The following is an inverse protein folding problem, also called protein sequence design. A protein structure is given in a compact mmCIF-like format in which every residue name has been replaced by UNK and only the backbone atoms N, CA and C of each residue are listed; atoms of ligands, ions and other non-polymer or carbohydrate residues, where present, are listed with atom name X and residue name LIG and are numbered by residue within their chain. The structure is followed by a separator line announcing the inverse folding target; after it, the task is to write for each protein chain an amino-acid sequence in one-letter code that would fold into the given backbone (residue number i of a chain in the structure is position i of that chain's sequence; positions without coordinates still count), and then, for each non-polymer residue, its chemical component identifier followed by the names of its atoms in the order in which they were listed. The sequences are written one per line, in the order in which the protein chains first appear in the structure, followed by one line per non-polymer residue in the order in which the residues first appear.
data_IF_885206296307
#
_entry.id   IF_885206296307
#
_cell.length_a   1.000
_cell.length_b   1.000
_cell.length_c   1.000
_cell.angle_alpha   90.00
_cell.angle_beta   90.00
_cell.angle_gamma   90.00
#
_symmetry.space_group_name_H-M   'P 1'
#
loop_
_entity.id
_entity.type
_entity.pdbx_description
1 polymer ?
#
# COMPACT_ATOMS: atom_id res chain seq x y z
N UNK A 1 -20.52 -12.19 5.71
CA UNK A 1 -19.43 -10.81 5.66
C UNK A 1 -17.99 -10.98 5.16
N UNK A 2 -17.27 -11.64 5.32
CA UNK A 2 -15.68 -11.97 4.92
C UNK A 2 -15.76 -12.13 3.03
N UNK A 3 -16.09 -12.49 2.83
CA UNK A 3 -16.35 -12.99 1.49
C UNK A 3 -17.04 -11.68 0.63
N UNK A 4 -17.98 -10.97 1.41
CA UNK A 4 -17.86 -10.29 0.85
C UNK A 4 -17.39 -8.83 0.47
N UNK A 5 -16.72 -9.03 1.75
CA UNK A 5 -15.40 -7.69 1.83
C UNK A 5 -14.06 -8.00 0.77
N UNK A 6 -13.77 -9.51 0.67
CA UNK A 6 -12.58 -9.56 -0.26
C UNK A 6 -12.96 -9.35 -1.71
N UNK A 7 -14.48 -10.00 -2.24
CA UNK A 7 -14.75 -9.80 -3.32
C UNK A 7 -14.44 -8.07 -3.91
N UNK A 8 -15.38 -7.18 -2.88
CA UNK A 8 -15.28 -5.94 -3.32
C UNK A 8 -13.88 -5.00 -3.12
N UNK A 9 -13.07 -6.14 -2.67
CA UNK A 9 -11.79 -5.78 -2.37
C UNK A 9 -11.00 -6.18 -4.16
N UNK A 10 -11.25 -7.01 -4.55
CA UNK A 10 -11.25 -7.54 -6.13
C UNK A 10 -11.84 -7.01 -6.71
N UNK A 11 -12.80 -6.28 -7.07
CA UNK A 11 -13.35 -5.36 -7.95
C UNK A 11 -12.49 -4.00 -7.97
N UNK A 12 -12.23 -3.94 -9.41
CA UNK A 12 -11.62 -2.73 -10.23
C UNK A 12 -12.41 -1.22 -9.44
N UNK A 13 -12.33 -0.31 -8.87
CA UNK A 13 -12.88 0.62 -7.88
C UNK A 13 -13.85 1.71 -8.89
N UNK A 14 -14.90 1.41 -8.40
CA UNK A 14 -16.04 2.46 -9.70
C UNK A 14 -16.46 3.59 -8.74
N UNK A 15 -15.28 4.52 -9.04
CA UNK A 15 -16.54 6.03 -8.44
C UNK A 15 -16.16 6.90 -9.24
N UNK A 16 -16.77 7.76 -10.30
CA UNK A 16 -16.64 9.17 -11.07
C UNK A 16 -15.94 9.75 -10.72
N UNK A 17 -15.20 10.48 -11.38
CA UNK A 17 -13.25 10.59 -11.19
C UNK A 17 -12.27 9.90 -10.48
N UNK A 18 -12.33 9.18 -10.31
CA UNK A 18 -11.81 8.25 -9.98
C UNK A 18 -10.39 7.51 -10.52
N UNK A 19 -11.55 6.71 -11.69
CA UNK A 19 -10.93 6.03 -12.84
C UNK A 19 -9.53 7.00 -13.47
N UNK A 20 -10.09 8.45 -13.87
CA UNK A 20 -8.90 9.34 -14.75
C UNK A 20 -7.52 9.50 -13.26
N UNK A 21 -7.97 9.26 -11.33
CA UNK A 21 -6.74 9.45 -10.69
C UNK A 21 -6.06 8.54 -10.93
N UNK A 22 -6.56 7.07 -10.57
CA UNK A 22 -5.85 5.86 -10.82
C UNK A 22 -5.22 5.85 -11.97
N UNK A 23 -5.75 6.13 -13.45
CA UNK A 23 -4.85 5.82 -14.31
C UNK A 23 -3.44 6.94 -14.98
N UNK A 24 -3.73 7.91 -14.05
CA UNK A 24 -2.77 8.81 -13.76
C UNK A 24 -1.33 8.67 -12.81
N UNK A 25 -2.02 7.84 -11.97
CA UNK A 25 -1.00 7.39 -10.67
C UNK A 25 -0.24 6.14 -11.68
N UNK A 26 -1.07 5.40 -11.88
CA UNK A 26 -0.37 4.36 -13.28
C UNK A 26 0.48 5.03 -13.83
N UNK A 27 0.08 6.04 -15.41
CA UNK A 27 1.39 6.35 -15.88
C UNK A 27 2.74 6.56 -15.02
N UNK A 28 2.07 7.83 -13.80
CA UNK A 28 3.65 8.10 -13.03
C UNK A 28 3.98 7.20 -12.25
N UNK A 29 3.69 6.15 -11.88
CA UNK A 29 4.32 5.47 -10.98
C UNK A 29 5.34 3.92 -12.10
N UNK A 30 4.34 3.78 -12.96
CA UNK A 30 5.15 2.99 -14.67
C UNK A 30 6.64 2.63 -14.48
N UNK A 31 6.57 3.95 -14.52
CA UNK A 31 8.59 4.10 -15.16
C UNK A 31 8.86 3.90 -14.21
N UNK A 32 8.52 4.48 -12.68
CA UNK A 32 9.75 4.32 -11.51
C UNK A 32 9.57 2.96 -11.24
N UNK A 33 8.50 1.89 -11.22
CA UNK A 33 8.33 0.62 -10.69
C UNK A 33 9.05 -0.44 -11.68
N UNK A 34 9.30 0.21 -12.99
CA UNK A 34 10.18 -0.61 -13.55
C UNK A 34 11.83 -0.46 -13.44
N UNK A 35 11.93 1.15 -13.41
CA UNK A 35 13.58 1.45 -13.03
C UNK A 35 14.05 1.22 -12.21
N UNK A 36 13.12 0.91 -10.31
CA UNK A 36 13.98 0.66 -9.78
C UNK A 36 13.17 -0.87 -9.20
N UNK A 37 12.92 -2.06 -10.16
CA UNK A 37 12.71 -3.05 -10.51
C UNK A 37 11.95 -3.52 -9.59
N UNK A 38 10.92 -2.40 -8.93
CA UNK A 38 10.11 -3.22 -7.76
C UNK A 38 9.69 -4.80 -7.55
N UNK A 39 9.62 -5.81 -6.56
CA UNK A 39 9.62 -6.71 -7.01
C UNK A 39 7.90 -6.97 -5.84
N UNK A 40 8.68 -6.68 -4.35
CA UNK A 40 7.41 -7.08 -3.70
C UNK A 40 6.84 -5.24 -3.31
N UNK A 41 5.73 -5.28 -2.34
CA UNK A 41 4.71 -4.06 -1.81
C UNK A 41 4.90 -4.58 -0.67
N UNK A 42 5.56 -3.43 0.39
CA UNK A 42 5.12 -3.34 1.89
C UNK A 42 4.13 -2.58 2.42
N UNK A 43 3.13 -2.83 2.86
CA UNK A 43 1.86 -1.75 3.72
C UNK A 43 1.93 -1.68 5.02
N UNK A 44 1.39 -0.65 5.41
CA UNK A 44 1.50 -0.50 6.47
C UNK A 44 0.07 0.46 6.53
N UNK A 45 -0.25 0.85 7.80
CA UNK A 45 -1.20 1.81 7.91
C UNK A 45 -2.52 1.92 6.82
N UNK A 46 -3.45 0.55 6.62
CA UNK A 46 -4.04 0.02 5.97
C UNK A 46 -5.57 0.52 6.81
N UNK A 47 -5.47 0.52 8.25
CA UNK A 47 -7.20 0.73 8.49
C UNK A 47 -7.45 -0.46 8.46
N UNK A 48 -8.78 -0.42 9.36
CA UNK A 48 -9.69 -1.19 9.71
C UNK A 48 -10.86 -1.29 8.42
N UNK A 49 -10.40 -2.13 7.46
CA UNK A 49 -10.98 -1.89 5.88
C UNK A 49 -12.38 -2.87 6.49
N UNK A 50 -12.81 -3.49 7.04
CA UNK A 50 -14.10 -3.91 7.30
C UNK A 50 -14.75 -2.74 7.75
N UNK A 51 -14.35 -1.65 8.41
CA UNK A 51 -15.51 -0.80 9.31
C UNK A 51 -15.17 0.85 8.82
N UNK A 52 -14.38 1.17 7.79
CA UNK A 52 -14.33 1.75 7.31
C UNK A 52 -14.62 2.10 5.84
N UNK A 53 -14.76 3.20 5.16
CA UNK A 53 -15.09 3.12 3.51
C UNK A 53 -13.68 3.35 3.01
N UNK A 54 -12.79 4.30 3.51
CA UNK A 54 -11.78 5.25 3.39
C UNK A 54 -10.58 3.86 2.98
N UNK A 55 -10.48 3.41 4.16
CA UNK A 55 -9.38 1.97 4.23
C UNK A 55 -9.67 0.97 3.35
N UNK A 56 -11.09 0.46 3.16
CA UNK A 56 -11.17 -0.30 2.12
C UNK A 56 -11.45 0.38 1.05
N UNK A 57 -11.85 1.62 0.51
CA UNK A 57 -11.24 2.17 -0.57
C UNK A 57 -9.26 1.49 -0.78
N UNK A 58 -8.30 2.40 0.11
CA UNK A 58 -7.14 2.64 -0.29
C UNK A 58 -6.26 0.84 -0.71
N UNK A 59 -7.52 -0.05 0.34
CA UNK A 59 -6.94 -1.67 -0.09
C UNK A 59 -7.63 -1.84 -1.36
N UNK A 60 -8.71 -1.46 -2.11
CA UNK A 60 -8.88 -1.77 -3.36
C UNK A 60 -8.55 -0.68 -4.31
N UNK A 61 -7.56 0.21 -3.97
CA UNK A 61 -6.67 0.56 -5.06
C UNK A 61 -5.19 -0.14 -4.99
N UNK A 62 -4.81 -0.35 -3.59
CA UNK A 62 -3.31 -1.31 -3.51
C UNK A 62 -3.75 -1.93 -4.33
N UNK A 63 -4.58 -3.19 -4.41
CA UNK A 63 -4.66 -4.19 -5.46
C UNK A 63 -4.88 -4.11 -6.51
N UNK A 64 -5.86 -3.27 -7.27
CA UNK A 64 -5.62 -2.44 -8.61
C UNK A 64 -4.08 -2.59 -8.93
N UNK A 65 -3.42 -1.24 -8.36
CA UNK A 65 -2.11 -1.01 -8.12
C UNK A 65 -1.40 -2.13 -8.69
N UNK A 66 -1.71 -2.63 -7.75
CA UNK A 66 -0.10 -3.93 -8.24
C UNK A 66 -0.74 -4.81 -9.23
N UNK A 67 -1.64 -5.17 -9.44
CA UNK A 67 -2.23 -5.62 -10.62
C UNK A 67 -1.84 -5.18 -11.79
N UNK A 68 -2.08 -3.92 -11.82
CA UNK A 68 -2.19 -3.24 -13.27
C UNK A 68 -0.60 -2.68 -13.42
N UNK A 69 0.32 -2.49 -12.21
CA UNK A 69 1.58 -2.52 -12.86
C UNK A 69 2.90 -3.99 -12.82
N UNK A 70 1.74 -5.33 -12.85
CA UNK A 70 2.21 -6.25 -12.73
C UNK A 70 3.47 -6.50 -11.83
N UNK A 71 3.16 -6.19 -10.59
CA UNK A 71 3.98 -6.50 -9.79
C UNK A 71 4.79 -8.02 -9.19
N UNK A 72 5.56 -8.54 -9.46
CA UNK A 72 5.80 -10.15 -9.57
C UNK A 72 5.34 -10.53 -8.46
N UNK A 73 5.96 -9.75 -7.52
CA UNK A 73 6.21 -10.24 -5.54
C UNK A 73 5.00 -10.68 -4.98
N UNK A 74 4.94 -10.68 -3.98
CA UNK A 74 3.92 -10.09 -2.73
C UNK A 74 3.95 -9.00 -2.24
N UNK A 75 2.25 -9.04 -1.82
CA UNK A 75 2.07 -7.70 -0.77
C UNK A 75 2.14 -8.43 0.52
N UNK A 76 2.84 -7.88 1.41
CA UNK A 76 3.42 -7.90 2.59
C UNK A 76 2.79 -6.72 3.39
N UNK A 77 1.76 -6.94 4.70
CA UNK A 77 1.00 -6.15 5.07
C UNK A 77 1.02 -6.25 6.76
N UNK A 78 0.72 -5.32 7.40
CA UNK A 78 1.13 -5.24 8.91
C UNK A 78 0.04 -3.96 9.26
N UNK A 79 -1.02 -4.29 10.10
CA UNK A 79 -1.44 -2.85 10.90
C UNK A 79 -2.04 -3.16 12.27
N UNK A 80 -1.90 -2.93 13.07
CA UNK A 80 -1.98 -3.13 14.50
C UNK A 80 -3.53 -2.72 14.60
N UNK A 81 -4.16 -2.26 13.44
CA UNK A 81 -6.08 -2.07 14.08
C UNK A 81 -6.42 -3.01 13.38
N UNK A 82 -5.72 -3.80 12.42
CA UNK A 82 -6.30 -5.27 11.76
C UNK A 82 -7.04 -6.12 12.51
N UNK A 83 -8.24 -6.31 12.12
CA UNK A 83 -9.10 -7.23 13.15
C UNK A 83 -8.63 -8.88 12.68
N UNK A 84 -8.25 -10.32 13.57
CA UNK A 84 -7.91 -11.21 12.87
C UNK A 84 -8.54 -11.81 11.19
N UNK A 85 -10.05 -11.02 11.33
CA UNK A 85 -10.75 -11.38 10.29
C UNK A 85 -10.32 -11.09 8.80
N UNK A 86 -9.68 -9.58 9.19
CA UNK A 86 -9.39 -9.05 8.08
C UNK A 86 -8.01 -9.21 7.51
N UNK A 87 -7.14 -9.58 8.90
CA UNK A 87 -5.83 -10.41 8.15
C UNK A 87 -6.14 -11.47 7.16
N UNK A 88 -7.08 -12.51 8.00
CA UNK A 88 -7.65 -13.22 7.05
C UNK A 88 -7.69 -13.20 5.66
N UNK A 89 -8.59 -12.05 5.86
CA UNK A 89 -8.70 -11.81 3.98
C UNK A 89 -7.70 -11.20 3.17
N UNK A 90 -6.71 -10.63 3.59
CA UNK A 90 -5.90 -10.11 3.03
C UNK A 90 -4.72 -11.70 2.60
N UNK A 91 -4.64 -12.70 3.91
CA UNK A 91 -4.04 -13.70 3.50
C UNK A 91 -4.61 -14.36 2.07
N UNK A 92 -6.28 -14.34 2.20
CA UNK A 92 -7.10 -14.62 0.94
C UNK A 92 -6.78 -14.44 -0.25
N UNK A 93 -6.24 -12.90 -0.88
CA UNK A 93 -6.25 -11.96 -1.44
C UNK A 93 -4.68 -12.72 -1.64
N UNK A 94 -3.88 -13.39 -1.50
CA UNK A 94 -2.17 -14.12 -1.54
C UNK A 94 -1.43 -12.78 -0.75
N UNK A 95 -1.40 -11.75 0.14
CA UNK A 95 -0.97 -11.27 0.80
C UNK A 95 -0.48 -12.04 1.88
N UNK A 96 1.13 -11.30 2.47
CA UNK A 96 1.58 -12.58 3.90
C UNK A 96 1.60 -11.23 5.01
N UNK A 97 1.13 -12.24 6.17
CA UNK A 97 1.31 -10.62 6.90
C UNK A 97 2.69 -11.00 7.69
N UNK A 98 3.11 -9.78 8.00
CA UNK A 98 4.63 -9.67 8.81
C UNK A 98 4.64 -8.79 10.01
N UNK A 99 5.39 -9.48 10.71
CA UNK A 99 5.83 -9.07 11.99
C UNK A 99 7.39 -8.02 11.96
N UNK A 100 8.16 -8.04 10.87
CA UNK A 100 8.95 -7.45 10.58
C UNK A 100 9.16 -6.70 9.17
N UNK A 101 9.86 -5.64 8.64
CA UNK A 101 10.35 -4.87 7.47
C UNK A 101 11.21 -6.52 7.21
N UNK A 102 10.93 -6.61 5.64
CA UNK A 102 11.77 -7.02 4.38
C UNK A 102 12.40 -5.89 3.42
N UNK A 103 13.59 -6.12 3.63
CA UNK A 103 13.69 -5.07 2.10
C UNK A 103 13.10 -5.27 1.15
N UNK A 104 12.61 -4.24 0.82
CA UNK A 104 11.75 -3.96 -0.13
C UNK A 104 11.53 -2.57 -0.70
N UNK A 105 11.22 -2.75 -1.80
CA UNK A 105 11.22 -1.06 -2.93
C UNK A 105 10.24 -0.03 -2.99
N UNK A 106 9.02 -0.82 -2.44
CA UNK A 106 7.64 0.36 -3.10
C UNK A 106 6.93 -0.31 -1.45
N UNK A 107 7.07 0.85 -0.53
CA UNK A 107 6.10 0.85 0.46
C UNK A 107 4.58 1.70 0.43
N UNK A 108 3.34 1.24 1.07
CA UNK A 108 2.27 1.61 0.62
C UNK A 108 1.52 2.19 1.81
N UNK A 109 1.62 3.38 2.36
CA UNK A 109 1.63 3.92 3.53
C UNK A 109 0.40 5.19 3.85
N UNK A 110 -0.81 4.51 3.22
CA UNK A 110 -2.10 5.91 3.66
C UNK A 110 -2.53 6.10 4.70
N UNK A 111 -2.24 5.78 5.87
CA UNK A 111 -2.80 6.32 6.89
C UNK A 111 -1.83 6.53 8.05
N UNK A 112 0.30 6.57 7.41
CA UNK A 112 0.59 6.29 8.71
C UNK A 112 0.76 7.45 9.31
N UNK A 113 1.49 7.57 10.35
CA UNK A 113 1.35 8.47 11.21
C UNK A 113 3.59 9.05 11.14
N UNK A 114 3.60 10.21 11.45
CA UNK A 114 4.81 10.74 10.89
C UNK A 114 5.85 9.47 11.42
N UNK A 115 6.18 9.23 12.77
CA UNK A 115 6.92 8.43 13.13
C UNK A 115 6.94 6.90 12.56
N UNK A 116 6.15 6.64 11.51
CA UNK A 116 6.39 5.13 10.63
C UNK A 116 7.13 5.66 9.29
N UNK A 117 7.30 6.85 8.79
CA UNK A 117 7.74 7.80 7.86
C UNK A 117 9.64 7.68 8.53
N UNK A 118 9.52 8.53 9.44
CA UNK A 118 10.77 8.72 10.24
C UNK A 118 11.56 7.31 10.60
N UNK A 119 10.67 6.01 10.52
CA UNK A 119 11.36 4.92 11.12
C UNK A 119 11.91 4.00 9.37
N UNK A 120 11.30 4.34 8.76
CA UNK A 120 10.98 4.03 7.38
C UNK A 120 12.67 4.62 6.81
N UNK A 121 12.73 6.37 6.96
CA UNK A 121 13.69 6.84 6.25
C UNK A 121 15.05 6.53 7.17
N UNK A 122 14.90 6.30 7.62
CA UNK A 122 16.08 5.96 9.23
C UNK A 122 16.39 4.50 8.83
N UNK A 123 15.32 3.57 8.85
CA UNK A 123 16.18 2.37 8.37
C UNK A 123 17.21 2.14 6.52
N UNK A 124 16.62 3.01 5.78
CA UNK A 124 17.45 3.40 4.59
C UNK A 124 17.95 4.24 4.34
N UNK A 125 18.73 4.73 5.52
CA UNK A 125 19.44 6.01 5.37
C UNK A 125 20.72 6.20 5.02
N UNK A 126 20.94 6.04 3.68
CA UNK A 126 22.20 5.71 2.96
C UNK A 126 21.55 6.44 1.09
N UNK A 127 22.42 6.93 0.42
CA UNK A 127 22.28 7.61 -0.80
C UNK A 127 22.32 6.25 -1.56
N UNK A 128 22.25 5.09 -1.53
CA UNK A 128 22.15 3.77 -2.59
C UNK A 128 20.76 3.33 -2.05
N UNK A 129 20.29 3.22 -0.55
CA UNK A 129 19.24 2.28 -0.15
C UNK A 129 17.71 3.68 -0.98
N UNK A 130 18.29 4.84 -0.08
CA UNK A 130 17.08 5.84 -0.47
C UNK A 130 16.89 6.09 -2.18
N UNK A 131 17.79 5.94 -2.75
CA UNK A 131 17.12 5.73 -4.01
C UNK A 131 16.71 4.40 -4.67
N UNK A 132 16.36 3.42 -4.16
CA UNK A 132 15.44 2.56 -4.46
C UNK A 132 13.97 2.29 -3.54
N UNK A 133 14.17 3.05 -2.55
CA UNK A 133 12.83 3.89 -1.89
C UNK A 133 11.57 4.09 -2.95
N UNK A 134 10.45 3.69 -3.19
CA UNK A 134 9.44 4.40 -3.78
C UNK A 134 8.45 4.07 -2.30
N UNK A 135 7.91 5.61 -1.71
CA UNK A 135 6.75 5.15 -1.34
C UNK A 135 5.31 5.70 -2.27
N UNK A 136 4.30 5.37 -1.77
CA UNK A 136 3.08 5.65 -2.19
C UNK A 136 2.44 6.01 -0.55
N UNK A 137 2.08 7.54 -0.01
CA UNK A 137 1.18 7.34 1.16
C UNK A 137 0.80 9.22 1.58
N UNK A 138 0.57 9.46 2.73
CA UNK A 138 0.60 10.75 3.09
C UNK A 138 0.78 11.82 2.51
N UNK A 139 0.50 12.97 1.97
CA UNK A 139 0.74 14.57 1.99
C UNK A 139 1.92 14.71 3.30
N UNK A 140 3.46 14.38 3.05
CA UNK A 140 4.17 14.85 4.12
C UNK A 140 4.17 15.99 4.64
N UNK A 141 3.68 17.30 3.43
CA UNK A 141 3.69 18.56 4.29
C UNK A 141 2.35 18.17 5.22
N UNK A 142 1.26 18.04 5.52
CA UNK A 142 0.19 18.27 6.33
C UNK A 142 1.13 17.89 7.99
N UNK A 143 1.84 17.23 7.76
CA UNK A 143 2.54 17.09 8.91
C UNK A 143 4.01 18.28 9.31
N UNK A 144 4.16 19.32 8.99
CA UNK A 144 5.17 20.22 8.63
C UNK A 144 3.77 21.64 10.26
N UNK A 145 2.83 21.18 9.76
CA UNK A 145 1.75 22.33 10.46
C UNK A 145 1.02 21.90 12.24
N UNK A 146 1.68 21.19 12.54
CA UNK A 146 1.35 20.42 13.81
C UNK A 146 2.14 20.58 14.50
#
# INVERSE_FOLDING_TARGET
MLASIEKDIQTKPRVDNLDSFFAQCLTVLQGTVLRLKVQDIVCYGLGSFAESSDSRLQVRFLQYLANSLQIPGTIYFYDPVLKPAEIIVGQRLGWQWIDENEHTTLFYMPHCEVDMYHNLFEANWSDEQLQQVLVIGNRLDGYLER
#
